data_IF_641897738829
#
_entry.id   IF_641897738829
#
_cell.length_a   1.000
_cell.length_b   1.000
_cell.length_c   1.000
_cell.angle_alpha   90.00
_cell.angle_beta   90.00
_cell.angle_gamma   90.00
#
_symmetry.space_group_name_H-M   'P 1'
#
loop_
_entity.id
_entity.type
_entity.pdbx_description
1 polymer ?
#
# COMPACT_ATOMS: atom_id res chain seq x y z
N UNK A 1 26.29 -2.58 -25.68
CA UNK A 1 26.07 -3.89 -24.75
C UNK A 1 25.56 -3.26 -23.45
N UNK A 2 26.50 -2.69 -22.91
CA UNK A 2 26.64 -2.23 -21.29
C UNK A 2 25.38 -2.33 -20.61
N UNK A 3 24.87 -0.84 -21.20
CA UNK A 3 23.14 -0.55 -20.62
C UNK A 3 22.31 -1.75 -20.53
N UNK A 4 22.05 -2.58 -21.22
CA UNK A 4 21.16 -3.63 -21.04
C UNK A 4 21.67 -4.36 -19.40
N UNK A 5 23.31 -4.48 -19.65
CA UNK A 5 23.67 -5.56 -18.54
C UNK A 5 23.09 -4.13 -17.17
N UNK A 6 23.97 -3.31 -17.40
CA UNK A 6 23.62 -2.77 -16.01
C UNK A 6 21.79 -2.74 -15.48
N UNK A 7 20.79 -2.39 -16.73
CA UNK A 7 19.32 -2.74 -16.47
C UNK A 7 18.80 -3.82 -16.16
N UNK A 8 19.36 -5.15 -16.15
CA UNK A 8 19.47 -6.70 -15.59
C UNK A 8 19.76 -6.73 -14.17
N UNK A 9 21.10 -5.89 -13.94
CA UNK A 9 21.62 -6.09 -12.73
C UNK A 9 20.62 -5.38 -11.15
N UNK A 10 20.37 -3.83 -11.95
CA UNK A 10 19.74 -3.31 -11.36
C UNK A 10 18.27 -4.06 -11.06
N UNK A 11 17.65 -4.81 -11.51
CA UNK A 11 16.30 -5.65 -11.60
C UNK A 11 16.60 -6.62 -10.80
N UNK A 12 17.41 -7.14 -10.93
CA UNK A 12 17.81 -8.47 -10.29
C UNK A 12 18.17 -8.08 -8.52
N UNK A 13 18.99 -7.03 -8.28
CA UNK A 13 19.15 -6.42 -7.18
C UNK A 13 17.39 -5.95 -6.55
N UNK A 14 16.65 -5.38 -7.32
CA UNK A 14 15.66 -4.76 -6.82
C UNK A 14 14.78 -6.36 -6.33
N UNK A 15 14.73 -7.28 -7.64
CA UNK A 15 13.99 -8.48 -6.64
C UNK A 15 14.51 -8.82 -5.78
N UNK A 16 15.84 -9.67 -5.71
CA UNK A 16 16.63 -10.49 -4.29
C UNK A 16 16.43 -9.38 -3.34
N UNK A 17 15.86 -7.83 -2.86
CA UNK A 17 15.60 -6.81 -1.95
C UNK A 17 14.12 -7.07 -1.70
N UNK A 18 13.40 -7.45 -2.40
CA UNK A 18 11.94 -7.42 -2.56
C UNK A 18 11.52 -9.16 -1.72
N UNK A 19 12.46 -10.06 -2.04
CA UNK A 19 12.23 -11.42 -1.36
C UNK A 19 12.91 -11.42 0.30
N UNK A 20 14.02 -10.62 -0.03
CA UNK A 20 14.23 -10.70 1.78
C UNK A 20 13.88 -9.31 2.45
N UNK A 21 13.41 -8.23 2.12
CA UNK A 21 12.02 -7.45 2.83
C UNK A 21 10.89 -8.42 3.59
N UNK A 22 10.72 -9.81 2.42
CA UNK A 22 9.21 -10.71 2.54
C UNK A 22 9.62 -11.19 3.74
N UNK A 23 10.55 -12.15 3.58
CA UNK A 23 11.28 -12.95 4.55
C UNK A 23 11.39 -12.44 5.90
N UNK A 24 11.84 -11.50 5.87
CA UNK A 24 11.84 -10.75 7.59
C UNK A 24 10.57 -10.14 7.90
N UNK A 25 9.93 -10.02 6.62
CA UNK A 25 7.94 -9.53 7.56
C UNK A 25 7.69 -11.03 8.04
N UNK A 26 7.88 -12.32 7.42
CA UNK A 26 7.34 -13.54 7.76
C UNK A 26 7.85 -14.30 8.85
N UNK A 27 8.48 -13.74 9.05
CA UNK A 27 9.70 -14.28 10.43
C UNK A 27 9.36 -13.25 11.45
N UNK A 28 8.69 -12.01 10.90
CA UNK A 28 8.22 -11.27 12.43
C UNK A 28 7.14 -11.85 13.00
N UNK A 29 7.18 -11.50 14.74
CA UNK A 29 6.39 -11.86 15.51
C UNK A 29 5.00 -11.34 15.30
N UNK A 30 5.06 -10.24 14.74
CA UNK A 30 3.64 -9.72 13.80
C UNK A 30 3.00 -10.39 12.91
N UNK A 31 3.65 -10.72 11.78
CA UNK A 31 2.86 -12.06 10.94
C UNK A 31 3.03 -13.53 11.63
N UNK A 32 3.23 -13.83 12.47
CA UNK A 32 2.78 -14.93 13.24
C UNK A 32 1.63 -14.50 13.71
N UNK A 33 1.74 -13.61 15.05
CA UNK A 33 0.07 -13.12 15.54
C UNK A 33 -0.74 -13.04 14.35
N UNK A 34 -0.57 -12.55 13.31
CA UNK A 34 -1.65 -12.30 12.30
C UNK A 34 -1.82 -13.69 11.80
N UNK A 35 -0.88 -14.89 11.22
CA UNK A 35 -1.52 -16.34 11.05
C UNK A 35 -2.56 -16.40 12.36
N UNK A 36 -2.38 -17.03 12.82
CA UNK A 36 -2.77 -17.72 14.13
C UNK A 36 -4.46 -17.28 14.15
N UNK A 37 -4.49 -15.70 14.24
CA UNK A 37 -5.77 -15.03 14.33
C UNK A 37 -6.68 -15.50 12.53
N UNK A 38 -6.07 -15.56 11.41
CA UNK A 38 -6.75 -15.12 10.31
C UNK A 38 -7.33 -16.14 9.87
N UNK A 39 -8.28 -16.10 9.49
CA UNK A 39 -9.56 -17.40 8.86
C UNK A 39 -8.20 -18.06 7.58
N UNK A 40 -8.84 -19.73 7.32
CA UNK A 40 -8.63 -19.97 6.19
C UNK A 40 -8.40 -19.22 4.67
N UNK A 41 -8.93 -18.80 4.70
CA UNK A 41 -9.21 -17.75 3.23
C UNK A 41 -8.17 -16.65 3.09
N UNK A 42 -8.01 -15.70 4.44
CA UNK A 42 -7.39 -14.91 4.82
C UNK A 42 -5.81 -15.14 4.25
N UNK A 43 -5.38 -16.53 5.13
CA UNK A 43 -4.52 -16.98 5.02
C UNK A 43 -3.73 -17.36 3.35
N UNK A 44 -5.09 -18.01 2.49
CA UNK A 44 -4.74 -18.29 1.21
C UNK A 44 -4.34 -16.84 0.11
N UNK A 45 -5.11 -15.88 0.83
CA UNK A 45 -4.68 -14.46 0.16
C UNK A 45 -3.07 -13.84 0.73
N UNK A 46 -2.72 -14.33 1.86
CA UNK A 46 -1.64 -14.02 2.07
C UNK A 46 -0.79 -14.92 1.50
N UNK A 47 -0.73 -15.99 1.15
CA UNK A 47 0.14 -17.00 0.47
C UNK A 47 0.39 -16.21 -1.22
N UNK A 48 -0.68 -15.98 -1.52
CA UNK A 48 -1.04 -15.26 -2.84
C UNK A 48 0.69 -13.82 -2.47
N UNK A 49 0.00 -12.87 -2.07
CA UNK A 49 1.33 -12.15 -1.32
C UNK A 49 2.58 -12.20 -1.85
N UNK A 50 2.87 -13.33 -0.73
CA UNK A 50 3.62 -14.02 -1.18
C UNK A 50 4.84 -14.39 -1.82
N UNK A 51 3.68 -15.37 -2.76
CA UNK A 51 4.10 -15.68 -4.09
C UNK A 51 4.47 -14.77 -5.31
N UNK A 52 3.90 -13.36 -4.69
CA UNK A 52 3.89 -12.58 -5.62
C UNK A 52 5.22 -11.64 -5.62
N UNK A 53 5.59 -11.31 -4.44
CA UNK A 53 7.12 -10.96 -3.57
C UNK A 53 6.18 -9.52 -3.82
N UNK A 54 5.14 -8.70 -2.96
CA UNK A 54 4.28 -7.63 -2.92
C UNK A 54 4.75 -7.75 -0.95
N UNK A 55 5.50 -7.46 -0.85
CA UNK A 55 6.04 -6.61 0.61
C UNK A 55 4.80 -5.88 1.19
N UNK A 56 4.26 -4.83 0.47
CA UNK A 56 3.49 -3.72 0.42
C UNK A 56 1.63 -4.31 0.81
N UNK A 57 1.74 -5.43 0.18
CA UNK A 57 0.56 -5.59 -0.11
C UNK A 57 0.24 -6.79 1.66
N UNK A 58 1.42 -7.22 1.76
CA UNK A 58 1.72 -8.30 2.88
C UNK A 58 1.74 -7.37 4.03
N UNK A 59 2.27 -6.60 3.79
CA UNK A 59 2.21 -5.45 5.09
C UNK A 59 0.54 -5.37 5.71
N UNK A 60 0.10 -4.59 4.65
CA UNK A 60 -1.33 -4.27 4.88
C UNK A 60 -2.29 -5.34 5.17
N UNK A 61 -1.81 -6.68 4.69
CA UNK A 61 -2.98 -8.02 4.99
C UNK A 61 -2.83 -7.84 6.46
N UNK A 62 -1.15 -8.25 7.06
CA UNK A 62 -0.63 -8.19 8.35
C UNK A 62 -1.62 -7.54 8.91
N UNK A 63 -1.47 -5.95 8.70
CA UNK A 63 -2.05 -5.11 9.92
C UNK A 63 -3.49 -5.04 9.77
N UNK A 64 -4.11 -5.50 8.47
CA UNK A 64 -5.73 -5.65 8.62
C UNK A 64 -6.43 -7.14 9.04
N UNK A 65 -5.62 -8.29 9.34
CA UNK A 65 -5.88 -9.16 10.14
C UNK A 65 -5.86 -8.83 11.54
N UNK A 66 -4.75 -7.99 12.34
CA UNK A 66 -4.59 -7.31 13.70
C UNK A 66 -5.97 -6.75 13.98
N UNK A 67 -6.55 -5.95 12.86
CA UNK A 67 -6.90 -4.90 13.32
C UNK A 67 -8.55 -5.49 13.15
N UNK A 68 -8.40 -6.97 12.97
CA UNK A 68 -9.66 -7.64 12.57
C UNK A 68 -9.74 -8.13 13.82
N UNK A 69 -8.82 -8.18 14.72
CA UNK A 69 -8.91 -9.16 15.88
C UNK A 69 -9.69 -7.96 16.95
N UNK A 70 -10.39 -8.95 17.86
CA UNK A 70 -11.17 -7.95 18.94
C UNK A 70 -10.58 -6.96 19.63
N UNK A 71 -11.39 -5.60 19.52
CA UNK A 71 -11.00 -3.79 19.47
C UNK A 71 -10.59 -3.86 20.24
N UNK A 72 -10.37 -4.21 21.82
CA UNK A 72 -9.97 -4.00 22.69
C UNK A 72 -8.40 -4.83 22.86
N UNK A 73 -7.70 -5.56 21.74
CA UNK A 73 -6.34 -5.93 21.65
C UNK A 73 -6.12 -4.92 20.79
N UNK A 74 -6.40 -4.19 20.29
CA UNK A 74 -5.80 -2.95 19.15
C UNK A 74 -5.60 -2.22 19.79
N UNK A 75 -3.97 -1.26 19.54
CA UNK A 75 -3.79 -0.21 19.89
C UNK A 75 -4.23 1.27 19.77
N UNK A 76 -4.12 1.81 20.47
CA UNK A 76 -4.78 3.38 20.37
C UNK A 76 -4.63 3.67 18.97
N UNK A 77 -3.36 4.21 18.56
CA UNK A 77 -3.37 4.40 17.34
C UNK A 77 -4.04 4.12 16.28
N UNK A 78 -4.04 2.64 15.70
CA UNK A 78 -4.78 2.07 15.27
C UNK A 78 -6.47 2.45 15.27
N UNK A 79 -6.45 1.99 16.59
CA UNK A 79 -8.19 2.81 16.91
C UNK A 79 -8.54 4.26 16.35
N UNK A 80 -7.69 5.17 16.75
CA UNK A 80 -7.97 6.42 15.87
C UNK A 80 -7.93 6.56 14.28
N UNK A 81 -7.20 5.47 13.93
CA UNK A 81 -6.61 5.43 12.37
C UNK A 81 -8.28 5.08 12.14
N UNK A 82 -9.09 4.14 12.38
CA UNK A 82 -9.90 3.46 12.15
C UNK A 82 -11.34 4.58 12.64
N UNK A 83 -11.18 4.77 13.13
CA UNK A 83 -12.21 6.17 14.05
C UNK A 83 -12.27 7.54 13.06
N UNK A 84 -11.04 7.77 12.33
CA UNK A 84 -11.00 8.64 11.61
C UNK A 84 -11.51 8.25 10.29
N UNK A 85 -11.58 7.49 10.06
CA UNK A 85 -11.63 6.86 8.60
C UNK A 85 -13.64 6.86 8.20
N UNK A 86 -13.59 6.49 10.02
CA UNK A 86 -15.09 5.95 9.88
C UNK A 86 -15.88 7.53 10.25
N UNK A 87 -14.66 8.49 10.34
CA UNK A 87 -15.28 10.21 10.82
C UNK A 87 -16.29 10.10 12.00
N UNK A 88 -15.59 9.75 13.09
CA UNK A 88 -16.05 9.42 14.44
C UNK A 88 -15.85 10.73 15.34
N UNK A 89 -17.28 11.85 15.42
CA UNK A 89 -16.75 12.84 15.96
C UNK A 89 -15.83 12.76 17.64
N UNK A 90 -15.05 13.32 17.68
CA UNK A 90 -14.00 13.78 19.29
C UNK A 90 -13.22 12.30 19.16
N UNK A 91 -12.96 11.54 18.81
CA UNK A 91 -12.19 10.46 18.60
C UNK A 91 -10.70 10.59 19.33
N UNK A 92 -10.73 11.67 19.09
CA UNK A 92 -8.87 12.16 19.92
C UNK A 92 -9.11 12.31 21.18
N UNK A 93 -10.06 12.52 21.80
CA UNK A 93 -10.41 12.52 23.19
C UNK A 93 -11.23 11.80 23.66
N UNK A 94 -11.58 10.64 23.53
CA UNK A 94 -11.95 9.34 23.77
C UNK A 94 -11.27 8.30 24.62
N UNK A 95 -11.39 8.05 25.43
CA UNK A 95 -10.91 6.68 26.14
C UNK A 95 -10.89 5.23 25.15
N UNK A 96 -10.39 4.67 25.61
CA UNK A 96 -9.81 3.25 24.40
C UNK A 96 -10.99 2.50 24.69
N UNK A 97 -11.87 2.01 25.43
CA UNK A 97 -13.42 1.64 25.70
C UNK A 97 -14.29 2.23 25.16
N UNK A 98 -14.20 3.53 25.26
CA UNK A 98 -15.56 4.41 24.28
C UNK A 98 -15.16 4.54 22.98
N UNK A 99 -13.72 4.55 22.65
CA UNK A 99 -13.48 4.67 21.59
C UNK A 99 -13.73 3.29 20.64
N UNK A 100 -13.91 1.94 21.42
CA UNK A 100 -13.89 0.49 20.93
C UNK A 100 -15.47 0.42 21.06
N UNK A 101 -16.01 0.81 22.05
CA UNK A 101 -17.94 0.81 21.92
C UNK A 101 -18.15 2.06 20.77
N UNK A 102 -17.71 3.03 20.83
CA UNK A 102 -18.21 3.91 19.64
C UNK A 102 -18.21 3.40 17.80
N UNK A 103 -16.83 2.73 18.25
CA UNK A 103 -16.68 1.63 16.54
C UNK A 103 -17.41 0.63 16.46
N UNK A 104 -17.73 -0.18 17.41
CA UNK A 104 -18.95 -1.29 17.31
C UNK A 104 -20.35 -0.64 17.55
N UNK A 105 -21.00 0.34 18.14
CA UNK A 105 -21.93 0.75 17.98
C UNK A 105 -22.42 1.13 16.47
N UNK A 106 -21.61 2.07 15.71
CA UNK A 106 -21.54 2.10 14.75
C UNK A 106 -21.86 1.88 13.75
N UNK A 107 -21.96 0.07 13.65
CA UNK A 107 -21.73 -1.12 12.48
C UNK A 107 -21.12 -0.99 11.81
N UNK A 108 -19.84 -0.47 12.33
CA UNK A 108 -18.80 -0.21 11.12
C UNK A 108 -18.02 -2.07 11.04
N UNK A 109 -18.98 -2.36 9.85
CA UNK A 109 -18.78 -3.88 9.46
C UNK A 109 -17.45 -3.23 8.69
N UNK A 110 -16.35 -4.22 8.81
CA UNK A 110 -14.65 -4.27 7.88
C UNK A 110 -16.09 -5.01 6.42
N UNK A 111 -16.50 -4.14 5.74
CA UNK A 111 -16.56 -4.29 4.37
C UNK A 111 -15.42 -4.07 3.75
N UNK A 112 -14.90 -5.52 3.23
CA UNK A 112 -13.56 -5.83 2.79
C UNK A 112 -13.97 -5.16 1.01
N UNK A 113 -14.86 -4.50 0.56
CA UNK A 113 -14.75 -4.03 -0.54
C UNK A 113 -15.39 -2.20 -0.71
N UNK A 114 -14.50 -2.05 0.12
CA UNK A 114 -14.41 -0.08 -0.46
C UNK A 114 -13.12 0.07 -0.91
N UNK A 115 -13.15 -0.46 -2.63
CA UNK A 115 -12.21 -0.44 -3.84
C UNK A 115 -12.24 1.63 -3.03
N UNK A 116 -11.03 2.20 -3.72
CA UNK A 116 -10.91 3.12 -3.61
C UNK A 116 -12.10 3.71 -5.10
N UNK A 117 -12.00 4.66 -4.64
CA UNK A 117 -13.30 5.51 -5.76
C UNK A 117 -12.56 5.68 -7.40
N UNK A 118 -12.44 4.51 -7.92
CA UNK A 118 -12.55 4.70 -9.45
C UNK A 118 -13.96 4.28 -10.15
N UNK A 119 -14.64 5.40 -10.09
CA UNK A 119 -15.96 5.89 -10.80
C UNK A 119 -15.98 5.09 -11.99
N UNK A 120 -16.83 3.70 -12.05
CA UNK A 120 -17.24 3.37 -13.08
C UNK A 120 -16.86 4.21 -14.68
N UNK A 121 -16.59 4.47 -15.15
CA UNK A 121 -16.41 5.04 -16.64
C UNK A 121 -16.45 4.24 -17.48
N UNK A 122 -17.14 3.21 -17.72
CA UNK A 122 -17.30 2.72 -18.97
C UNK A 122 -16.24 2.36 -20.21
N UNK A 123 -16.44 1.63 -21.16
CA UNK A 123 -15.78 1.72 -22.79
C UNK A 123 -14.70 1.79 -22.79
N UNK A 124 -14.13 0.57 -23.79
CA UNK A 124 -12.76 0.79 -24.73
C UNK A 124 -11.85 -0.03 -24.97
N UNK A 125 -12.01 -1.32 -25.37
CA UNK A 125 -11.08 -1.90 -26.14
C UNK A 125 -10.17 -0.57 -26.84
N UNK A 126 -9.12 -0.86 -26.74
CA UNK A 126 -7.93 -0.15 -27.96
C UNK A 126 -7.39 1.23 -27.73
N UNK A 127 -6.22 1.59 -27.50
CA UNK A 127 -5.46 1.99 -27.77
C UNK A 127 -3.66 2.01 -26.73
N UNK A 128 -3.51 1.08 -27.47
CA UNK A 128 -1.52 1.27 -26.94
C UNK A 128 -1.19 1.27 -28.55
N UNK A 129 -1.06 2.22 -29.32
CA UNK A 129 -0.31 2.27 -30.15
C UNK A 129 -0.35 3.82 -30.97
N UNK A 130 0.41 4.34 -30.13
CA UNK A 130 1.51 5.53 -30.73
C UNK A 130 2.31 6.26 -29.66
N UNK A 131 3.13 6.00 -29.51
CA UNK A 131 4.09 7.12 -29.57
C UNK A 131 4.99 8.02 -30.76
N UNK A 132 4.28 8.44 -31.59
CA UNK A 132 4.76 9.44 -32.29
C UNK A 132 6.21 10.30 -32.13
N UNK A 133 6.91 10.22 -32.83
CA UNK A 133 8.46 11.36 -32.38
C UNK A 133 7.63 12.70 -32.87
N UNK A 134 7.98 13.79 -32.58
CA UNK A 134 7.34 15.16 -33.07
C UNK A 134 8.08 16.01 -32.39
N UNK A 135 8.97 16.84 -33.11
CA UNK A 135 9.76 17.69 -32.63
C UNK A 135 8.85 18.92 -32.65
N UNK A 136 9.35 20.03 -31.48
CA UNK A 136 8.77 20.87 -31.29
C UNK A 136 9.96 22.36 -30.93
N UNK A 137 10.19 22.85 -32.25
CA UNK A 137 10.72 24.17 -32.07
C UNK A 137 10.42 25.68 -30.96
N UNK A 138 10.76 26.13 -30.09
CA UNK A 138 11.07 27.22 -29.77
C UNK A 138 12.05 27.71 -29.71
N UNK A 139 12.32 29.19 -30.30
CA UNK A 139 13.63 30.09 -30.17
C UNK A 139 14.17 30.78 -28.75
N UNK A 140 14.37 30.97 -28.44
CA UNK A 140 14.60 31.80 -27.26
C UNK A 140 16.36 32.62 -26.86
N UNK A 141 16.59 33.60 -27.06
CA UNK A 141 17.51 34.80 -27.62
C UNK A 141 18.27 35.00 -25.98
N UNK A 142 19.51 35.07 -26.20
CA UNK A 142 20.56 35.94 -25.61
C UNK A 142 20.55 35.57 -24.09
N UNK A 143 22.29 35.08 -23.63
CA UNK A 143 22.72 36.07 -22.58
C UNK A 143 23.96 35.07 -22.84
N UNK A 144 24.98 35.87 -23.06
CA UNK A 144 26.42 34.91 -22.97
C UNK A 144 27.18 35.83 -21.51
N UNK A 145 26.98 35.17 -20.73
CA UNK A 145 28.22 35.67 -19.71
C UNK A 145 29.45 35.42 -20.13
N UNK A 146 30.52 35.85 -19.81
CA UNK A 146 31.51 35.98 -20.17
C UNK A 146 32.28 35.73 -18.45
N UNK A 147 33.14 34.14 -18.55
CA UNK A 147 33.55 34.38 -17.62
C UNK A 147 35.12 34.81 -17.76
N UNK A 148 35.92 35.57 -16.83
CA UNK A 148 37.38 36.09 -17.41
C UNK A 148 37.98 34.66 -16.45
N UNK A 149 39.43 34.32 -16.53
CA UNK A 149 40.99 33.88 -16.44
C UNK A 149 41.24 32.88 -16.72
#
# INVERSE_FOLDING_TARGET
MGRQVVKMQVWSHRLLLGCRSQDRMIQSESFAAAWEIATKKQQEIALTHINNISPISLKYWISDVLASGSLDRLNMIVLRQIASRHQIKNYSRMSKQKLVEHIQSKGVKFDTKNKFGLSEKSSGRDAFNSISFGNSSTPNKHQEEKIPY
#
